data_IF_715175570778
#
_entry.id   IF_715175570778
#
_cell.length_a   1.000
_cell.length_b   1.000
_cell.length_c   1.000
_cell.angle_alpha   90.00
_cell.angle_beta   90.00
_cell.angle_gamma   90.00
#
_symmetry.space_group_name_H-M   'P 1'
#
loop_
_entity.id
_entity.type
_entity.pdbx_description
1 polymer ?
#
# COMPACT_ATOMS: atom_id res chain seq x y z
N UNK A 1 4.85 23.20 -6.77
CA UNK A 1 6.10 23.48 -6.53
C UNK A 1 7.05 22.62 -6.98
N UNK A 2 7.69 22.70 -7.19
CA UNK A 2 9.28 21.60 -7.44
C UNK A 2 9.21 20.59 -6.39
N UNK A 3 9.51 19.62 -6.49
CA UNK A 3 9.41 17.97 -5.69
C UNK A 3 11.23 17.92 -5.09
N UNK A 4 11.66 18.51 -4.76
CA UNK A 4 12.79 18.32 -3.90
C UNK A 4 13.41 17.23 -4.74
N UNK A 5 14.97 16.83 -5.05
CA UNK A 5 15.15 15.46 -5.83
C UNK A 5 14.68 13.93 -5.42
N UNK A 6 15.28 14.28 -4.12
CA UNK A 6 15.19 12.64 -3.24
C UNK A 6 14.22 12.60 -2.84
N UNK A 7 13.03 13.45 -2.25
CA UNK A 7 11.63 13.16 -1.91
C UNK A 7 11.17 13.12 -3.37
N UNK A 8 11.08 13.66 -4.47
CA UNK A 8 10.71 12.98 -5.72
C UNK A 8 11.09 11.36 -5.86
N UNK A 9 12.30 11.30 -5.89
CA UNK A 9 12.82 10.09 -5.97
C UNK A 9 11.79 8.49 -5.10
N UNK A 10 11.57 8.98 -3.58
CA UNK A 10 10.89 8.32 -3.30
C UNK A 10 9.44 8.28 -3.81
N UNK A 11 8.87 9.10 -3.99
CA UNK A 11 7.58 9.40 -3.94
C UNK A 11 7.28 8.62 -6.14
N UNK A 12 8.23 8.83 -6.57
CA UNK A 12 8.16 8.11 -8.03
C UNK A 12 8.63 6.69 -7.83
N UNK A 13 9.61 6.28 -7.27
CA UNK A 13 9.49 4.50 -6.39
C UNK A 13 8.31 4.17 -6.23
N UNK A 14 7.52 5.10 -5.23
CA UNK A 14 6.19 3.90 -5.04
C UNK A 14 5.39 3.89 -5.60
N UNK A 15 5.14 5.50 -6.33
CA UNK A 15 3.72 5.74 -7.82
C UNK A 15 4.27 5.69 -8.87
N UNK A 16 4.91 5.87 -9.34
CA UNK A 16 5.28 6.13 -11.17
C UNK A 16 5.40 4.78 -11.81
N UNK A 17 5.01 4.33 -12.38
CA UNK A 17 4.67 3.22 -12.70
C UNK A 17 4.37 3.94 -14.28
N UNK A 18 4.95 2.15 -15.44
CA UNK A 18 4.65 2.64 -16.83
C UNK A 18 3.82 1.82 -17.18
N UNK A 19 2.69 2.32 -18.16
CA UNK A 19 1.45 1.50 -18.53
C UNK A 19 0.31 1.83 -17.66
N UNK A 20 -0.52 0.89 -18.01
CA UNK A 20 -2.15 0.83 -17.23
C UNK A 20 -2.36 -0.70 -17.25
N UNK A 21 -3.07 -0.61 -16.28
CA UNK A 21 -4.23 -1.77 -15.64
C UNK A 21 -4.28 -2.71 -17.39
N UNK A 22 -4.76 -3.97 -17.01
CA UNK A 22 -5.21 -4.82 -18.67
C UNK A 22 -6.32 -5.78 -17.91
N UNK A 23 -7.41 -5.97 -18.68
CA UNK A 23 -8.43 -6.71 -18.17
C UNK A 23 -8.26 -7.93 -18.45
N UNK A 24 -9.01 -9.13 -18.36
CA UNK A 24 -9.09 -9.90 -18.26
C UNK A 24 -8.37 -10.53 -19.82
N UNK A 25 -9.24 -10.01 -20.71
CA UNK A 25 -9.23 -10.16 -22.42
C UNK A 25 -7.96 -9.28 -23.08
N UNK A 26 -7.38 -8.69 -21.99
CA UNK A 26 -5.76 -8.06 -22.65
C UNK A 26 -6.47 -6.39 -22.56
N UNK A 27 -7.83 -5.91 -22.65
CA UNK A 27 -8.10 -4.49 -23.21
C UNK A 27 -7.59 -3.79 -21.79
N UNK A 28 -6.88 -2.63 -22.87
CA UNK A 28 -6.26 -1.90 -21.85
C UNK A 28 -7.24 -0.57 -20.77
N UNK A 29 -7.20 -0.76 -19.85
CA UNK A 29 -7.97 0.42 -18.91
C UNK A 29 -7.32 1.63 -19.00
N UNK A 30 -8.27 2.49 -18.59
CA UNK A 30 -7.68 4.20 -18.15
C UNK A 30 -7.09 4.10 -16.35
N UNK A 31 -6.52 3.34 -15.84
CA UNK A 31 -6.20 2.97 -14.19
C UNK A 31 -4.95 2.62 -14.64
N UNK A 32 -4.20 3.49 -14.35
CA UNK A 32 -2.49 3.78 -14.40
C UNK A 32 -1.83 2.51 -13.62
N UNK A 33 -0.80 1.96 -13.79
CA UNK A 33 0.30 0.61 -13.40
C UNK A 33 0.87 1.55 -12.40
N UNK A 34 0.88 1.22 -10.83
CA UNK A 34 1.93 1.97 -9.65
C UNK A 34 2.76 0.52 -8.94
N UNK A 35 3.82 0.97 -8.94
CA UNK A 35 4.78 0.30 -8.40
C UNK A 35 4.04 -0.50 -7.32
N UNK A 36 3.66 0.16 -5.92
CA UNK A 36 3.03 -0.49 -5.17
C UNK A 36 1.73 -0.90 -5.45
N UNK A 37 1.38 -2.58 -5.43
CA UNK A 37 0.53 -3.06 -5.78
C UNK A 37 -1.00 -2.44 -4.88
N UNK A 38 -1.88 -2.66 -5.29
CA UNK A 38 -3.28 -2.03 -4.65
C UNK A 38 -4.19 -3.02 -5.33
N UNK A 39 -5.48 -3.99 -3.75
CA UNK A 39 -6.58 -4.39 -4.31
C UNK A 39 -7.05 -3.98 -5.47
N UNK A 40 -7.46 -5.12 -6.78
CA UNK A 40 -8.38 -4.49 -8.34
C UNK A 40 -7.83 -3.04 -8.66
N UNK A 41 -6.88 -2.81 -8.48
CA UNK A 41 -5.92 -1.24 -8.97
C UNK A 41 -7.28 -0.18 -8.60
N UNK A 42 -7.40 -0.42 -7.17
CA UNK A 42 -8.46 0.75 -6.53
C UNK A 42 -7.38 1.55 -6.20
N UNK A 43 -6.16 2.18 -5.78
CA UNK A 43 -5.23 2.55 -5.61
C UNK A 43 -6.08 4.06 -4.07
N UNK A 44 -6.22 3.38 -3.17
CA UNK A 44 -6.59 4.34 -2.20
C UNK A 44 -6.15 5.08 -1.53
N UNK A 45 -4.74 4.77 -1.35
CA UNK A 45 -3.34 5.32 -0.46
C UNK A 45 -3.37 6.53 -1.20
N UNK A 46 -3.40 7.46 -0.42
CA UNK A 46 -3.00 9.07 -0.83
C UNK A 46 -1.55 9.31 0.51
N UNK A 47 -0.91 9.75 -0.16
CA UNK A 47 0.58 10.28 0.13
C UNK A 47 0.70 11.76 0.44
N UNK A 48 1.21 12.06 2.04
CA UNK A 48 1.66 13.63 2.31
C UNK A 48 2.87 13.78 2.88
N UNK A 49 3.32 14.72 2.50
CA UNK A 49 4.46 14.72 3.53
C UNK A 49 4.15 16.02 4.61
N UNK A 50 4.47 15.89 5.82
CA UNK A 50 4.67 17.38 7.04
C UNK A 50 5.77 17.39 7.31
N UNK A 51 6.27 18.69 7.16
CA UNK A 51 7.51 19.06 7.08
C UNK A 51 7.86 20.03 7.74
N UNK A 52 8.33 19.48 8.95
CA UNK A 52 9.49 20.25 10.00
C UNK A 52 10.07 21.24 9.50
N UNK A 53 10.68 22.36 10.43
CA UNK A 53 11.70 23.76 10.30
C UNK A 53 12.83 23.43 10.07
N UNK A 54 13.45 21.63 10.00
CA UNK A 54 14.77 21.25 9.12
C UNK A 54 14.56 21.16 8.10
N UNK A 55 13.66 20.41 7.45
CA UNK A 55 13.18 19.98 6.18
C UNK A 55 13.51 20.66 5.05
N UNK A 56 13.91 19.20 4.20
CA UNK A 56 14.29 20.20 2.38
C UNK A 56 13.28 21.10 1.92
N UNK A 57 12.03 21.28 2.42
CA UNK A 57 11.12 22.06 1.82
C UNK A 57 10.66 23.52 3.18
N UNK A 58 10.19 24.14 2.51
CA UNK A 58 9.23 24.89 3.85
C UNK A 58 8.28 24.08 4.76
N UNK A 59 8.63 24.24 6.02
CA UNK A 59 7.71 23.62 7.07
C UNK A 59 5.99 23.65 6.37
N UNK A 60 5.55 22.66 7.04
CA UNK A 60 3.92 23.03 6.53
C UNK A 60 3.53 21.49 5.91
N UNK A 61 2.36 21.47 5.32
CA UNK A 61 1.71 20.07 5.39
C UNK A 61 1.59 20.23 3.53
N UNK A 62 1.61 18.99 2.60
CA UNK A 62 1.68 18.67 1.40
C UNK A 62 0.98 17.73 1.47
N UNK A 63 0.03 17.61 0.04
CA UNK A 63 -0.55 16.44 -0.57
C UNK A 63 0.18 16.01 -1.84
N UNK A 64 0.68 15.04 -1.78
CA UNK A 64 1.22 14.24 -3.36
C UNK A 64 0.00 13.86 -4.11
N UNK A 65 -0.20 14.66 -5.65
CA UNK A 65 -0.78 14.30 -6.74
C UNK A 65 -0.29 12.96 -7.09
N UNK A 66 -0.64 11.98 -7.42
CA UNK A 66 -0.32 10.41 -7.92
C UNK A 66 -0.66 10.74 -9.30
N UNK A 67 -1.16 11.55 -10.20
CA UNK A 67 -1.70 11.68 -11.67
C UNK A 67 -0.30 12.53 -12.44
N UNK A 68 -0.50 13.69 -11.65
CA UNK A 68 0.97 15.06 -12.31
C UNK A 68 2.13 14.39 -11.71
N UNK A 69 2.37 13.57 -10.23
CA UNK A 69 3.81 13.65 -9.55
C UNK A 69 4.19 14.95 -9.08
N UNK A 70 3.07 15.52 -8.22
CA UNK A 70 3.40 16.96 -8.02
C UNK A 70 3.18 16.62 -6.39
N UNK A 71 3.62 18.02 -5.78
CA UNK A 71 3.57 18.52 -3.82
C UNK A 71 2.40 19.45 -4.41
N UNK A 72 0.96 19.50 -3.54
CA UNK A 72 0.35 20.72 -3.51
C UNK A 72 0.58 20.94 -1.92
N UNK A 73 1.27 21.83 -1.40
CA UNK A 73 1.26 22.58 0.21
C UNK A 73 -0.27 23.14 0.17
N UNK A 74 -0.92 22.79 1.45
CA UNK A 74 -2.28 22.55 2.12
C UNK A 74 -2.38 24.33 2.27
N UNK A 75 -2.95 24.65 1.99
CA UNK A 75 -3.87 26.25 2.49
C UNK A 75 -4.37 25.84 4.08
N UNK A 76 -2.86 26.45 4.87
CA UNK A 76 -4.07 25.96 6.45
C UNK A 76 -4.47 27.03 6.92
N UNK A 77 -4.67 28.35 6.32
CA UNK A 77 -5.40 29.88 6.45
C UNK A 77 -7.23 29.51 5.63
N UNK A 78 -7.45 28.62 5.20
CA UNK A 78 -8.43 28.19 4.31
C UNK A 78 -8.88 26.78 5.16
N UNK A 79 -7.92 26.49 5.68
CA UNK A 79 -8.37 24.84 6.57
C UNK A 79 -9.07 25.18 7.69
N UNK A 80 -8.67 26.23 8.77
CA UNK A 80 -8.73 26.94 9.90
C UNK A 80 -10.31 27.89 9.43
N UNK A 81 -9.94 28.03 8.52
CA UNK A 81 -11.51 29.32 7.85
C UNK A 81 -12.72 28.22 7.73
N UNK A 82 -12.52 27.19 7.14
CA UNK A 82 -13.72 26.02 7.47
C UNK A 82 -13.93 25.16 8.51
N UNK A 83 -13.14 25.92 9.85
CA UNK A 83 -12.94 25.34 10.99
C UNK A 83 -12.22 23.93 11.34
N UNK A 84 -11.67 23.40 10.38
CA UNK A 84 -10.95 22.17 10.29
C UNK A 84 -9.58 22.47 11.68
N UNK A 85 -8.91 21.23 12.31
CA UNK A 85 -8.59 21.67 13.23
C UNK A 85 -6.80 21.29 12.69
N UNK A 86 -6.30 22.71 12.52
CA UNK A 86 -4.79 22.89 12.13
C UNK A 86 -3.85 22.70 13.24
N UNK A 87 -3.27 22.03 13.30
CA UNK A 87 -2.42 22.10 14.26
C UNK A 87 -1.66 23.44 14.40
N UNK A 88 -0.95 24.00 15.27
CA UNK A 88 -0.29 24.97 15.44
C UNK A 88 1.02 24.84 14.94
N UNK A 89 1.27 26.28 14.07
CA UNK A 89 1.97 26.92 13.29
C UNK A 89 3.34 25.75 12.75
N UNK A 90 3.38 24.98 12.35
CA UNK A 90 4.64 23.77 12.02
C UNK A 90 5.78 23.41 12.83
N UNK A 91 6.01 24.48 13.37
CA UNK A 91 7.01 24.13 14.68
C UNK A 91 7.28 23.45 16.02
N UNK A 92 6.37 23.10 15.86
CA UNK A 92 6.48 21.86 17.08
C UNK A 92 6.80 20.21 16.68
N UNK A 93 6.32 19.59 14.59
CA UNK A 93 7.00 18.96 13.95
C UNK A 93 8.61 19.05 14.06
N UNK A 94 9.36 18.29 14.17
CA UNK A 94 10.42 17.97 14.14
C UNK A 94 10.95 16.59 12.79
N UNK A 95 11.64 17.41 11.66
CA UNK A 95 11.98 16.72 10.69
C UNK A 95 10.91 16.48 9.65
N UNK A 96 10.74 15.43 9.24
CA UNK A 96 9.66 14.95 7.78
C UNK A 96 8.83 13.78 8.03
N UNK A 97 7.69 14.17 8.15
CA UNK A 97 6.97 12.74 7.87
C UNK A 97 6.13 12.15 6.62
N UNK A 98 6.31 11.38 6.27
CA UNK A 98 5.37 10.61 5.11
C UNK A 98 4.50 10.24 5.71
N UNK A 99 3.04 10.77 5.07
CA UNK A 99 1.60 10.36 5.93
C UNK A 99 1.57 9.66 4.98
N UNK A 100 0.69 8.36 5.23
CA UNK A 100 0.02 7.29 4.26
C UNK A 100 -1.49 7.29 4.49
N UNK A 101 -2.53 8.29 3.98
CA UNK A 101 -3.96 8.08 4.16
C UNK A 101 -4.75 6.99 3.23
N UNK A 102 -5.90 6.68 3.62
CA UNK A 102 -6.91 6.11 2.55
C UNK A 102 -7.99 7.10 2.31
N UNK A 103 -8.33 6.72 0.71
CA UNK A 103 -9.61 7.55 0.35
C UNK A 103 -10.59 6.00 0.29
N UNK A 104 -11.73 5.85 1.18
CA UNK A 104 -12.52 4.50 1.70
C UNK A 104 -13.20 4.12 0.44
N UNK A 105 -13.74 5.65 -0.89
CA UNK A 105 -14.53 5.43 -1.53
C UNK A 105 -14.22 4.67 -2.74
N UNK A 106 -12.68 4.71 -3.07
CA UNK A 106 -12.01 4.08 -3.98
C UNK A 106 -12.35 2.66 -4.10
N UNK A 107 -12.26 1.57 -2.71
CA UNK A 107 -12.30 0.60 -2.13
C UNK A 107 -13.44 -0.06 -2.35
N UNK A 108 -14.44 0.78 -1.92
CA UNK A 108 -15.92 0.92 -1.28
C UNK A 108 -16.68 0.48 -3.09
N UNK A 109 -16.27 1.05 -3.62
CA UNK A 109 -16.91 0.89 -4.63
C UNK A 109 -17.42 -0.40 -5.37
N UNK A 110 -15.68 -0.94 -4.98
CA UNK A 110 -15.61 -2.70 -5.32
C UNK A 110 -15.98 -3.43 -4.11
N UNK A 111 -15.58 -3.28 -3.59
CA UNK A 111 -15.54 -4.37 -1.98
C UNK A 111 -16.75 -4.08 -0.91
N UNK A 112 -17.34 -3.51 -1.22
CA UNK A 112 -18.32 -3.05 -0.05
C UNK A 112 -17.76 -2.79 1.61
N UNK A 113 -18.72 -3.72 1.88
CA UNK A 113 -18.46 -4.64 3.55
C UNK A 113 -16.84 -4.85 3.31
N UNK A 114 -16.16 -5.60 2.18
CA UNK A 114 -14.80 -6.45 2.37
C UNK A 114 -13.41 -4.76 2.16
N UNK A 115 -14.18 -3.63 2.27
CA UNK A 115 -12.95 -3.23 1.79
C UNK A 115 -12.31 -2.43 2.61
N UNK A 116 -12.85 -2.34 4.11
CA UNK A 116 -11.17 -2.11 5.16
C UNK A 116 -10.55 -3.00 5.78
N UNK A 117 -10.46 -3.94 5.51
CA UNK A 117 -9.65 -5.07 5.43
C UNK A 117 -8.62 -4.55 4.37
N UNK A 118 -8.51 -4.19 3.17
CA UNK A 118 -7.88 -3.71 1.91
C UNK A 118 -7.53 -2.62 2.40
N UNK A 119 -8.01 -1.87 3.38
CA UNK A 119 -7.84 -0.10 3.14
C UNK A 119 -6.46 -0.75 3.66
N UNK A 120 -6.15 -1.54 5.02
CA UNK A 120 -4.79 -2.26 6.15
C UNK A 120 -4.23 -2.50 4.82
N UNK A 121 -3.92 -3.11 3.68
CA UNK A 121 -3.09 -4.52 3.00
C UNK A 121 -2.70 -3.37 2.29
N UNK A 122 -3.66 -2.59 1.02
CA UNK A 122 -2.81 -1.59 0.19
C UNK A 122 -1.83 -0.59 0.94
N UNK A 123 -2.62 0.13 2.67
CA UNK A 123 -1.48 1.03 3.05
C UNK A 123 -0.14 0.15 3.82
N UNK A 124 -0.32 -1.07 3.97
CA UNK A 124 0.54 -1.77 4.84
C UNK A 124 1.73 -2.19 3.50
N UNK A 125 1.12 -2.28 2.08
CA UNK A 125 1.91 -2.38 1.23
C UNK A 125 2.72 -1.08 0.50
N UNK A 126 1.99 0.22 0.61
CA UNK A 126 2.70 1.33 0.80
C UNK A 126 3.80 1.40 1.40
N UNK A 127 3.68 1.10 3.16
CA UNK A 127 4.75 1.55 4.31
C UNK A 127 5.76 0.66 3.73
N UNK A 128 5.11 -0.53 3.55
CA UNK A 128 6.27 -1.62 3.20
C UNK A 128 7.64 -1.25 2.46
N UNK A 129 7.01 -0.84 0.91
CA UNK A 129 7.63 -0.02 -0.05
C UNK A 129 8.02 1.26 0.42
N UNK A 130 8.70 1.69 1.18
CA UNK A 130 8.69 3.13 1.79
C UNK A 130 10.25 2.56 2.53
N UNK A 131 9.84 1.45 3.92
CA UNK A 131 11.19 0.85 4.45
C UNK A 131 12.03 0.17 3.69
N UNK A 132 11.57 -0.45 2.30
CA UNK A 132 12.03 -1.18 0.98
C UNK A 132 13.05 -0.04 0.15
N UNK A 133 12.44 1.11 0.32
CA UNK A 133 12.81 1.66 -1.13
C UNK A 133 14.43 3.01 0.02
N UNK A 134 14.22 2.87 1.31
CA UNK A 134 14.85 4.18 1.97
C UNK A 134 16.23 3.61 2.52
N UNK A 135 16.82 4.34 2.84
CA UNK A 135 19.03 3.39 3.61
C UNK A 135 19.03 4.77 3.68
N UNK A 136 19.52 5.08 5.16
CA UNK A 136 18.48 4.19 6.64
C UNK A 136 17.34 3.76 6.14
N UNK A 137 16.58 2.46 6.92
CA UNK A 137 15.60 2.75 7.03
C UNK A 137 14.82 4.10 8.01
N UNK A 138 13.53 3.97 7.63
CA UNK A 138 12.76 4.96 8.23
C UNK A 138 12.94 5.06 9.93
N UNK A 139 12.91 6.16 10.85
CA UNK A 139 13.34 6.47 12.02
C UNK A 139 12.30 5.47 13.10
N UNK A 140 11.33 6.19 12.50
CA UNK A 140 10.15 5.48 13.28
C UNK A 140 8.47 5.20 12.43
N UNK A 141 7.63 4.48 12.81
CA UNK A 141 6.57 3.75 12.29
C UNK A 141 5.37 4.18 12.95
N UNK A 142 4.51 4.82 12.79
CA UNK A 142 3.02 5.14 13.92
C UNK A 142 1.95 4.33 12.90
N UNK A 143 1.43 3.48 13.32
CA UNK A 143 0.41 2.89 12.85
C UNK A 143 -1.15 3.01 13.22
N UNK A 144 -2.24 3.62 12.41
CA UNK A 144 -3.66 4.00 12.42
C UNK A 144 -4.96 3.27 12.47
N UNK A 145 -5.82 3.49 12.79
CA UNK A 145 -5.86 5.41 12.45
C UNK A 145 -5.78 5.42 14.17
N UNK A 146 -5.83 6.74 13.84
CA UNK A 146 -5.52 7.47 15.67
C UNK A 146 -5.57 9.32 15.94
N UNK A 147 -5.95 9.52 16.67
CA UNK A 147 -5.98 11.30 16.57
C UNK A 147 -4.57 11.90 16.32
N UNK A 148 -3.37 11.24 16.96
CA UNK A 148 -2.58 11.90 16.47
C UNK A 148 -2.29 12.16 14.61
N UNK A 149 -2.53 10.94 14.16
CA UNK A 149 -2.17 10.70 12.91
C UNK A 149 -3.25 12.14 12.05
N UNK A 150 -4.15 12.01 12.23
CA UNK A 150 -5.09 13.10 11.80
C UNK A 150 -4.87 14.39 12.24
N UNK A 151 -4.04 14.97 13.27
CA UNK A 151 -3.58 15.80 13.80
C UNK A 151 -2.41 16.52 13.35
N UNK A 152 -1.89 15.01 12.79
CA UNK A 152 -0.69 15.56 12.07
C UNK A 152 -0.83 16.03 10.76
N UNK A 153 -2.11 15.77 10.14
CA UNK A 153 -2.75 16.10 9.08
C UNK A 153 -2.84 17.38 9.19
N UNK A 154 -4.03 17.61 10.17
CA UNK A 154 -5.05 18.89 10.42
C UNK A 154 -6.18 18.69 9.64
N UNK A 155 -6.30 17.28 9.59
CA UNK A 155 -7.72 16.73 9.12
C UNK A 155 -9.39 16.36 9.62
N UNK A 156 -10.21 16.66 9.28
CA UNK A 156 -11.28 16.49 10.19
C UNK A 156 -11.50 14.72 9.94
N UNK A 157 -12.32 14.16 10.95
CA UNK A 157 -12.54 12.43 10.97
C UNK A 157 -12.91 12.41 9.86
N UNK A 158 -12.56 11.07 9.32
CA UNK A 158 -13.73 10.71 7.71
C UNK A 158 -15.34 10.62 7.64
N UNK A 159 -15.54 10.58 8.54
CA UNK A 159 -17.38 10.62 9.06
C UNK A 159 -17.92 12.13 8.77
N UNK A 160 -17.31 12.72 9.12
CA UNK A 160 -17.72 14.24 9.29
C UNK A 160 -17.45 14.66 7.49
N UNK A 161 -18.09 14.14 6.53
CA UNK A 161 -17.71 13.87 4.92
C UNK A 161 -18.51 14.88 4.50
N UNK A 162 -19.93 15.66 5.02
CA UNK A 162 -19.96 17.25 5.34
C UNK A 162 -18.77 18.37 4.92
N UNK A 163 -17.96 18.09 5.51
CA UNK A 163 -17.03 19.20 5.94
C UNK A 163 -15.65 18.91 4.56
N UNK A 164 -15.48 17.75 4.31
CA UNK A 164 -14.94 17.47 3.36
C UNK A 164 -15.56 17.85 1.95
N UNK A 165 -16.51 17.70 1.80
CA UNK A 165 -17.57 18.21 0.73
C UNK A 165 -17.44 19.14 0.03
N UNK A 166 -17.33 19.99 1.47
CA UNK A 166 -17.72 21.58 0.79
C UNK A 166 -16.63 22.13 1.17
N UNK A 167 -15.44 21.65 0.68
CA UNK A 167 -14.14 21.78 0.12
C UNK A 167 -14.05 21.31 -1.41
N UNK A 168 -14.88 20.32 -1.77
CA UNK A 168 -14.53 19.79 -2.88
C UNK A 168 -13.60 18.89 -2.69
N UNK A 169 -13.11 18.16 -1.42
CA UNK A 169 -12.27 16.84 -1.46
C UNK A 169 -13.19 15.54 -0.84
N UNK A 170 -12.15 14.24 -0.58
CA UNK A 170 -12.81 13.38 -0.78
C UNK A 170 -12.26 12.87 0.71
N UNK A 171 -13.34 12.44 2.04
CA UNK A 171 -12.96 12.21 2.67
C UNK A 171 -11.29 11.08 2.71
N UNK A 172 -10.63 11.53 4.02
CA UNK A 172 -9.44 10.40 4.41
C UNK A 172 -9.31 9.73 5.70
N UNK A 173 -8.61 8.40 5.72
CA UNK A 173 -8.14 7.83 6.93
C UNK A 173 -7.00 8.21 7.18
N UNK A 174 -6.18 8.96 8.02
CA UNK A 174 -4.97 8.44 7.96
C UNK A 174 -4.34 7.23 8.40
N UNK A 175 -3.30 6.25 7.87
CA UNK A 175 -3.48 4.84 8.30
C UNK A 175 -1.86 4.66 8.93
N UNK A 176 -0.87 5.28 8.45
CA UNK A 176 0.11 5.33 8.76
C UNK A 176 1.18 6.11 8.91
N UNK A 177 2.44 6.41 9.48
CA UNK A 177 3.27 7.65 9.30
C UNK A 177 4.26 6.80 9.19
N UNK A 178 5.87 7.48 8.36
CA UNK A 178 6.76 7.01 8.73
C UNK A 178 7.79 8.11 9.33
N UNK A 179 8.71 8.51 9.83
CA UNK A 179 9.69 9.74 10.12
C UNK A 179 10.43 9.43 9.59
N UNK A 180 11.26 10.40 8.43
CA UNK A 180 12.33 10.28 7.38
C UNK A 180 13.42 10.68 8.15
N UNK A 181 14.56 9.68 8.33
CA UNK A 181 15.46 9.57 8.97
C UNK A 181 16.24 11.80 8.13
N UNK A 182 17.32 12.69 9.16
CA UNK A 182 17.63 13.66 8.53
C UNK A 182 18.09 13.80 6.94
N UNK A 183 19.16 12.14 7.46
CA UNK A 183 20.04 11.87 6.16
C UNK A 183 19.46 10.40 5.65
N UNK A 184 18.92 10.39 4.28
CA UNK A 184 18.28 9.10 3.83
C UNK A 184 18.60 9.29 2.03
N UNK A 185 18.40 8.18 1.38
CA UNK A 185 18.42 8.24 0.11
C UNK A 185 17.52 6.84 -0.21
N UNK A 186 17.25 6.52 -1.67
CA UNK A 186 16.61 6.01 -2.14
C UNK A 186 17.40 5.46 -2.91
N UNK A 187 17.53 3.38 -2.13
CA UNK A 187 18.18 2.63 -2.38
C UNK A 187 17.81 2.27 -4.00
N UNK A 188 19.70 2.40 -4.87
CA UNK A 188 19.24 2.08 -6.38
C UNK A 188 18.98 0.39 -6.65
N UNK A 189 18.29 0.59 -7.92
CA UNK A 189 17.08 -0.69 -8.46
C UNK A 189 16.36 -1.21 -7.72
N UNK A 190 15.91 -0.62 -6.49
CA UNK A 190 14.81 -1.16 -5.31
C UNK A 190 13.90 -0.21 -6.30
N UNK A 191 13.58 0.96 -6.72
CA UNK A 191 12.52 1.18 -7.33
C UNK A 191 11.83 0.42 -8.82
N UNK A 192 13.27 0.21 -9.66
CA UNK A 192 12.80 -0.41 -10.72
C UNK A 192 12.41 -1.74 -10.22
N UNK A 193 12.74 -2.55 -9.43
CA UNK A 193 12.39 -3.73 -9.53
C UNK A 193 10.97 -3.52 -8.67
N UNK A 194 10.51 -2.59 -7.56
CA UNK A 194 9.47 -2.54 -7.42
C UNK A 194 8.22 -2.40 -9.13
N UNK A 195 9.03 -1.49 -9.65
CA UNK A 195 7.93 -0.93 -10.62
C UNK A 195 8.17 -2.23 -12.04
N UNK A 196 8.98 -3.14 -11.69
CA UNK A 196 8.91 -4.27 -12.93
C UNK A 196 7.83 -5.41 -12.19
N UNK A 197 7.76 -5.49 -11.28
CA UNK A 197 7.03 -6.55 -10.17
C UNK A 197 5.87 -6.93 -10.72
N UNK A 198 5.40 -7.95 -11.08
CA UNK A 198 4.10 -8.57 -11.63
C UNK A 198 3.71 -9.97 -10.83
N UNK A 199 2.35 -9.67 -10.23
CA UNK A 199 1.70 -10.84 -9.49
C UNK A 199 1.48 -12.18 -11.18
N UNK A 200 2.10 -13.55 -10.75
CA UNK A 200 1.77 -14.26 -11.92
C UNK A 200 -0.07 -14.47 -11.98
N UNK A 201 -0.11 -14.53 -13.53
CA UNK A 201 -1.41 -14.76 -13.16
C UNK A 201 -2.31 -16.46 -13.04
N UNK A 202 -3.30 -16.42 -12.46
CA UNK A 202 -4.15 -17.64 -12.09
C UNK A 202 -3.34 -18.81 -13.13
N UNK A 203 -3.68 -18.69 -14.15
CA UNK A 203 -3.53 -20.01 -15.25
C UNK A 203 -1.75 -20.32 -15.02
N UNK A 204 -1.16 -19.21 -14.69
CA UNK A 204 0.57 -20.13 -14.73
C UNK A 204 0.81 -21.10 -13.22
N UNK A 205 -0.53 -20.25 -12.24
CA UNK A 205 -0.51 -21.54 -11.01
C UNK A 205 -1.26 -23.21 -11.36
N UNK A 206 -2.18 -22.55 -12.40
CA UNK A 206 -3.24 -23.79 -12.76
C UNK A 206 -2.22 -24.97 -13.73
N UNK A 207 -1.25 -24.53 -14.20
CA UNK A 207 -0.65 -25.19 -15.39
C UNK A 207 0.83 -25.76 -15.21
N UNK A 208 1.10 -25.21 -13.40
CA UNK A 208 2.09 -25.51 -12.76
C UNK A 208 2.04 -27.20 -12.45
N UNK A 209 2.99 -28.08 -12.51
CA UNK A 209 2.67 -29.40 -11.85
C UNK A 209 2.18 -28.72 -10.14
N UNK A 210 1.09 -29.79 -10.15
CA UNK A 210 0.80 -29.36 -8.92
C UNK A 210 1.64 -29.45 -7.47
N UNK A 211 2.77 -28.95 -7.17
CA UNK A 211 3.00 -28.80 -6.37
C UNK A 211 3.14 -29.08 -4.51
N UNK A 212 2.86 -30.32 -3.65
CA UNK A 212 3.76 -30.65 -3.01
C UNK A 212 3.95 -29.31 -1.71
N UNK A 213 2.92 -28.25 -1.18
CA UNK A 213 2.68 -27.97 -0.56
C UNK A 213 1.59 -28.45 0.77
N UNK A 214 1.40 -29.03 1.42
CA UNK A 214 0.66 -30.16 2.25
C UNK A 214 -0.57 -28.78 2.93
N UNK A 215 -0.24 -27.50 2.96
CA UNK A 215 -1.21 -26.65 3.22
C UNK A 215 -2.54 -26.10 2.19
N UNK A 216 -1.42 -26.24 0.57
CA UNK A 216 -2.18 -25.92 -0.16
C UNK A 216 -4.18 -26.12 -0.47
N UNK A 217 -4.17 -27.69 -0.31
CA UNK A 217 -5.70 -27.98 -0.35
C UNK A 217 -6.78 -26.89 0.39
N UNK A 218 -6.06 -26.86 2.19
CA UNK A 218 -6.80 -25.76 2.77
C UNK A 218 -6.78 -24.40 2.99
N UNK A 219 -5.35 -24.21 2.03
CA UNK A 219 -5.39 -22.83 1.60
C UNK A 219 -6.39 -22.45 0.20
N UNK A 220 -6.69 -23.25 -0.43
CA UNK A 220 -7.41 -23.31 -1.45
C UNK A 220 -9.11 -23.51 -1.07
N UNK A 221 -9.10 -24.38 -0.24
CA UNK A 221 -10.82 -24.37 0.33
C UNK A 221 -11.02 -23.04 0.86
N UNK A 222 -10.15 -22.42 1.74
CA UNK A 222 -10.34 -21.66 2.48
C UNK A 222 -10.64 -20.08 1.91
N UNK A 223 -10.08 -20.24 0.56
CA UNK A 223 -10.03 -19.30 -0.35
C UNK A 223 -11.10 -18.94 -1.09
N UNK A 224 -11.68 -20.08 -1.64
CA UNK A 224 -12.21 -20.80 -2.83
C UNK A 224 -11.40 -20.33 -3.79
N UNK A 225 -10.24 -20.71 -3.93
CA UNK A 225 -9.56 -20.45 -5.28
C UNK A 225 -8.37 -21.56 -5.54
N UNK A 226 -8.72 -22.18 -6.59
CA UNK A 226 -8.81 -23.42 -6.44
C UNK A 226 -7.02 -23.01 -7.49
N UNK A 227 -6.70 -22.40 -8.14
CA UNK A 227 -5.24 -22.07 -8.61
C UNK A 227 -3.91 -22.12 -7.56
N UNK A 228 -4.64 -21.64 -6.20
CA UNK A 228 -3.69 -21.85 -5.20
C UNK A 228 -2.70 -23.31 -5.12
N UNK A 229 -3.61 -24.20 -5.83
CA UNK A 229 -3.44 -25.83 -5.16
C UNK A 229 -2.08 -25.89 -6.65
N UNK A 230 -1.32 -25.15 -7.20
CA UNK A 230 -0.45 -24.87 -8.00
C UNK A 230 1.04 -24.18 -7.60
N UNK A 231 0.75 -23.70 -6.32
CA UNK A 231 1.77 -22.58 -5.88
C UNK A 231 3.07 -23.80 -5.22
N UNK A 232 3.97 -23.33 -5.51
CA UNK A 232 5.02 -23.40 -5.32
C UNK A 232 5.76 -23.98 -3.58
N UNK A 233 5.55 -22.48 -3.15
CA UNK A 233 5.51 -22.25 -2.22
C UNK A 233 4.72 -21.28 -1.58
N UNK A 234 3.89 -21.34 -0.30
CA UNK A 234 2.82 -20.95 0.37
C UNK A 234 3.29 -20.09 1.86
N UNK A 235 2.87 -18.99 1.90
CA UNK A 235 2.89 -18.21 3.42
C UNK A 235 1.88 -17.80 3.51
N UNK A 236 0.83 -18.03 4.80
CA UNK A 236 0.23 -17.81 5.19
C UNK A 236 0.59 -17.13 6.64
N UNK A 237 -0.40 -16.37 7.28
CA UNK A 237 -1.17 -15.54 8.32
C UNK A 237 -1.99 -15.38 8.98
N UNK A 238 -2.53 -15.98 9.78
CA UNK A 238 -3.63 -16.45 10.51
C UNK A 238 -3.35 -15.94 11.69
N UNK A 239 -5.17 -15.94 12.82
CA UNK A 239 -5.26 -15.36 14.11
C UNK A 239 -6.11 -15.84 14.28
N UNK A 240 -6.55 -16.42 15.81
CA UNK A 240 -7.41 -16.94 16.55
C UNK A 240 -8.86 -16.69 16.33
N UNK A 241 -10.26 -17.32 16.02
CA UNK A 241 -11.45 -16.20 15.92
C UNK A 241 -12.14 -15.39 16.63
N UNK A 242 -11.31 -15.47 18.13
CA UNK A 242 -11.72 -15.07 19.20
C UNK A 242 -10.63 -14.28 19.55
N UNK A 243 -9.41 -14.03 19.01
CA UNK A 243 -8.72 -12.76 18.90
C UNK A 243 -9.40 -11.53 19.34
N UNK A 244 -9.05 -10.42 19.96
CA UNK A 244 -9.33 -9.32 20.39
C UNK A 244 -9.51 -8.06 18.75
N UNK A 245 -9.99 -7.65 18.92
CA UNK A 245 -10.14 -6.63 17.77
C UNK A 245 -8.78 -5.53 17.76
N UNK A 246 -8.44 -5.31 18.53
CA UNK A 246 -6.82 -4.48 19.20
C UNK A 246 -5.66 -5.62 18.43
N UNK A 247 -5.64 -7.09 18.88
CA UNK A 247 -4.39 -7.64 18.43
C UNK A 247 -4.87 -8.35 16.71
N UNK A 248 -5.92 -8.25 16.63
CA UNK A 248 -6.44 -8.66 15.65
C UNK A 248 -6.35 -7.56 14.38
N UNK A 249 -6.17 -6.42 14.80
CA UNK A 249 -5.62 -5.34 13.64
C UNK A 249 -3.81 -5.14 13.48
N UNK A 250 -3.74 -5.21 14.79
CA UNK A 250 -2.17 -5.34 14.75
C UNK A 250 -1.64 -6.30 13.44
N UNK A 251 -2.18 -7.66 13.89
CA UNK A 251 -1.82 -9.14 13.04
C UNK A 251 -2.30 -8.80 11.90
N UNK A 252 -3.14 -8.34 11.15
CA UNK A 252 -3.39 -7.51 9.94
C UNK A 252 -1.87 -6.81 9.38
N UNK A 253 -1.53 -5.85 9.99
CA UNK A 253 -0.52 -4.90 9.43
C UNK A 253 0.45 -5.91 9.38
N UNK A 254 1.09 -6.55 10.74
CA UNK A 254 1.77 -7.80 10.33
C UNK A 254 1.97 -8.53 9.09
N UNK A 255 0.48 -9.20 9.22
CA UNK A 255 0.78 -9.81 7.90
C UNK A 255 1.06 -9.29 6.58
N UNK A 256 0.33 -8.16 6.14
CA UNK A 256 0.36 -7.54 4.68
C UNK A 256 1.78 -6.80 5.11
N UNK A 257 2.18 -6.44 5.81
CA UNK A 257 3.53 -6.13 5.74
C UNK A 257 5.03 -6.95 5.65
N UNK A 258 4.54 -8.29 5.99
CA UNK A 258 5.31 -9.11 6.03
C UNK A 258 4.96 -9.68 4.37
N UNK A 259 3.77 -10.12 4.21
CA UNK A 259 3.99 -10.48 2.65
C UNK A 259 4.26 -9.74 1.74
N UNK A 260 4.63 -7.91 1.81
CA UNK A 260 5.13 -7.05 0.75
C UNK A 260 6.42 -7.59 1.19
N UNK A 261 6.69 -7.36 2.00
CA UNK A 261 8.22 -7.37 2.21
C UNK A 261 9.29 -8.74 1.00
N UNK A 262 8.05 -9.97 1.33
CA UNK A 262 8.73 -11.20 0.80
C UNK A 262 7.85 -10.72 -1.19
N UNK A 263 7.47 -10.18 -1.06
CA UNK A 263 7.23 -9.96 -2.53
C UNK A 263 8.25 -9.07 -3.31
N UNK A 264 8.77 -7.88 -2.08
CA UNK A 264 9.79 -6.92 -2.74
C UNK A 264 10.95 -7.44 -2.90
N UNK A 265 11.44 -8.53 -2.00
CA UNK A 265 12.61 -9.09 -1.78
C UNK A 265 12.23 -10.24 -2.96
N UNK A 266 11.15 -10.66 -3.41
CA UNK A 266 11.20 -11.56 -4.30
C UNK A 266 11.80 -11.01 -6.01
N UNK A 267 10.64 -9.88 -5.97
CA UNK A 267 11.23 -8.69 -6.99
C UNK A 267 12.71 -8.33 -7.11
N UNK A 268 12.93 -8.41 -6.07
CA UNK A 268 14.14 -7.72 -6.27
C UNK A 268 15.46 -8.85 -6.52
N UNK A 269 15.42 -10.28 -6.52
CA UNK A 269 16.18 -11.24 -6.02
C UNK A 269 15.66 -11.86 -7.45
N UNK A 270 14.96 -11.50 -8.37
CA UNK A 270 14.47 -12.52 -9.13
C UNK A 270 14.03 -13.73 -8.96
N UNK A 271 14.01 -14.20 -7.10
CA UNK A 271 13.50 -15.83 -6.77
C UNK A 271 12.34 -15.99 -7.06
N UNK A 272 11.40 -15.66 -6.67
CA UNK A 272 10.09 -15.52 -6.14
C UNK A 272 9.19 -14.60 -7.12
N UNK A 273 8.29 -15.10 -7.85
CA UNK A 273 7.36 -14.24 -8.59
C UNK A 273 5.90 -14.52 -7.54
N UNK A 274 5.44 -13.73 -7.02
CA UNK A 274 4.42 -13.46 -5.91
C UNK A 274 3.12 -13.28 -6.09
N UNK A 275 2.00 -14.00 -5.82
CA UNK A 275 0.45 -13.47 -5.86
C UNK A 275 0.02 -12.83 -4.20
N UNK A 276 -0.82 -12.61 -3.79
CA UNK A 276 -1.36 -12.15 -2.79
C UNK A 276 -2.65 -13.19 -2.65
N UNK A 277 -2.98 -13.30 -1.71
CA UNK A 277 -4.22 -14.09 -1.85
C UNK A 277 -5.15 -13.05 -1.09
N UNK A 278 -6.55 -13.12 -0.95
CA UNK A 278 -7.34 -12.59 -0.26
C UNK A 278 -8.86 -13.42 -0.42
N UNK A 279 -9.70 -12.76 0.48
CA UNK A 279 -10.91 -13.32 0.58
C UNK A 279 -11.24 -15.09 1.10
N UNK A 280 -10.59 -15.24 2.38
CA UNK A 280 -11.11 -15.78 3.39
C UNK A 280 -11.76 -16.26 3.81
N UNK A 281 -12.31 -17.35 4.21
CA UNK A 281 -13.58 -17.61 5.21
C UNK A 281 -13.04 -17.69 6.65
N UNK A 282 -13.11 -17.60 7.97
CA UNK A 282 -13.35 -18.32 8.99
C UNK A 282 -13.39 -19.63 9.09
N UNK A 283 -12.22 -20.51 9.54
CA UNK A 283 -12.70 -21.72 10.07
C UNK A 283 -13.41 -21.74 11.56
N UNK A 284 -13.30 -22.99 12.29
CA UNK A 284 -14.49 -22.81 13.64
C UNK A 284 -12.90 -22.38 14.39
N UNK A 285 -12.13 -22.21 14.58
CA UNK A 285 -10.82 -22.38 15.40
C UNK A 285 -9.76 -20.92 14.71
N UNK A 286 -10.13 -20.39 14.18
CA UNK A 286 -8.87 -19.48 12.84
C UNK A 286 -9.03 -19.06 11.96
N UNK A 287 -8.57 -18.16 11.56
CA UNK A 287 -8.64 -17.12 10.48
C UNK A 287 -7.65 -16.66 9.84
N UNK A 288 -7.43 -17.33 8.82
CA UNK A 288 -6.02 -16.82 7.53
C UNK A 288 -6.68 -15.50 7.17
N UNK A 289 -5.73 -14.09 8.10
CA UNK A 289 -6.34 -12.83 7.38
C UNK A 289 -5.30 -12.69 6.42
N UNK A 290 -4.36 -13.23 5.98
CA UNK A 290 -3.69 -13.17 4.31
C UNK A 290 -2.73 -14.90 3.98
N UNK A 291 -2.46 -14.37 2.78
CA UNK A 291 -1.28 -15.69 2.22
C UNK A 291 -1.20 -15.06 1.01
N UNK A 292 0.61 -15.82 0.56
CA UNK A 292 1.14 -14.97 -0.40
C UNK A 292 1.34 -16.48 -0.78
N UNK A 293 0.82 -16.85 -2.24
CA UNK A 293 1.59 -18.52 -3.24
C UNK A 293 2.45 -17.27 -4.11
N UNK A 294 3.81 -18.34 -3.85
CA UNK A 294 5.18 -18.28 -5.17
C UNK A 294 4.92 -19.01 -5.74
N UNK A 295 5.43 -18.74 -7.06
CA UNK A 295 6.06 -19.73 -8.44
C UNK A 295 7.83 -19.39 -8.10
N UNK A 296 8.74 -20.25 -8.79
CA UNK A 296 9.87 -19.57 -8.95
C UNK A 296 9.74 -18.54 -10.08
N UNK A 297 11.13 -17.79 -10.00
CA UNK A 297 11.43 -16.75 -10.92
C UNK A 297 12.38 -17.82 -11.88
N UNK A 298 11.63 -16.78 -13.44
CA UNK A 298 12.05 -17.80 -14.82
C UNK A 298 10.54 -18.63 -15.18
N UNK A 299 10.47 -18.33 -16.67
CA UNK A 299 11.12 -18.47 -17.38
C UNK A 299 10.65 -16.88 -18.19
N UNK A 300 11.79 -15.92 -18.88
CA UNK A 300 11.59 -14.83 -20.01
C UNK A 300 10.37 -15.80 -20.75
N UNK A 301 9.34 -16.01 -21.04
CA UNK A 301 8.68 -16.02 -22.28
C UNK A 301 8.61 -14.69 -22.84
N UNK A 302 9.13 -14.31 -23.77
CA UNK A 302 9.18 -13.10 -24.52
C UNK A 302 7.50 -12.82 -24.79
N UNK A 303 6.66 -11.88 -24.23
CA UNK A 303 5.52 -12.23 -25.07
C UNK A 303 4.84 -11.03 -26.40
N UNK A 304 6.39 -11.48 -26.79
CA UNK A 304 5.97 -11.24 -28.41
C UNK A 304 5.66 -11.93 -29.55
N UNK A 305 5.62 -13.49 -28.99
CA UNK A 305 5.48 -14.68 -29.29
C UNK A 305 4.35 -15.33 -29.18
N UNK A 306 3.20 -14.49 -29.20
CA UNK A 306 1.93 -14.92 -28.93
C UNK A 306 0.60 -13.95 -29.40
N UNK A 307 0.95 -13.55 -31.22
CA UNK A 307 -0.08 -12.93 -32.06
C UNK A 307 0.02 -13.48 -33.17
#
# INVERSE_FOLDING_TARGET
MAVPARERALLDGLWRGAGHHRLADGTVTRVRRRPVPSAGAAYPVRTHLVVGADGPLDAGRYAFDLEDGTLHRRDEAREREAGWHVPGTGTDVTGTHLVLSVQPGRSFGRYRHRAWPLWIADTAYALAAVEFLCAPAPSAVRLGPGPWLRDLLGVPRAAEHGRWLARGLAPEIPLATVELPGSWSVVPGRGDALAARRSPATGEFEAAARAHDPRAVDVARASGQAWVLGAHRLETWSVAVDTPAAEFAQALWRAHRAAAGLCYAGALSGRWRCRPISGFTASRDRWTVHALAMLPGGHALDKESAA
#
